data_IF_717052420999
#
_entry.id   IF_717052420999
#
_cell.length_a   1.000
_cell.length_b   1.000
_cell.length_c   1.000
_cell.angle_alpha   90.00
_cell.angle_beta   90.00
_cell.angle_gamma   90.00
#
_symmetry.space_group_name_H-M   'P 1'
#
loop_
_entity.id
_entity.type
_entity.pdbx_description
1 polymer ?
#
# COMPACT_ATOMS: atom_id res chain seq x y z
N UNK A 1 -15.24 12.61 -17.71
CA UNK A 1 -15.28 11.67 -19.18
C UNK A 1 -16.17 10.37 -18.83
N UNK A 2 -16.74 9.77 -20.14
CA UNK A 2 -17.47 8.60 -19.73
C UNK A 2 -16.94 7.69 -20.04
N UNK A 3 -17.18 6.27 -18.89
CA UNK A 3 -17.02 4.96 -18.96
C UNK A 3 -16.57 4.51 -20.03
N UNK A 4 -17.04 4.50 -21.03
CA UNK A 4 -16.85 4.09 -22.31
C UNK A 4 -15.61 4.67 -23.28
N UNK A 5 -14.97 5.76 -22.83
CA UNK A 5 -13.98 5.83 -23.67
C UNK A 5 -12.44 5.30 -23.02
N UNK A 6 -12.98 5.51 -21.51
CA UNK A 6 -12.04 4.72 -20.53
C UNK A 6 -11.63 3.09 -20.89
N UNK A 7 -13.07 2.49 -21.95
CA UNK A 7 -12.90 1.08 -21.76
C UNK A 7 -12.21 0.90 -23.09
N UNK A 8 -12.59 1.65 -23.96
CA UNK A 8 -11.67 2.14 -25.88
C UNK A 8 -10.03 2.05 -25.39
N UNK A 9 -10.33 2.91 -24.49
CA UNK A 9 -8.65 3.11 -24.66
C UNK A 9 -7.98 1.71 -23.79
N UNK A 10 -8.24 1.32 -22.60
CA UNK A 10 -7.94 -0.24 -22.27
C UNK A 10 -7.78 -1.35 -23.11
N UNK A 11 -8.66 -1.09 -23.99
CA UNK A 11 -9.19 -2.24 -25.05
C UNK A 11 -7.57 -1.91 -26.40
N UNK A 12 -7.55 -0.90 -26.72
CA UNK A 12 -6.47 -0.23 -27.45
C UNK A 12 -4.98 -0.63 -26.61
N UNK A 13 -5.37 -0.37 -25.24
CA UNK A 13 -3.39 -0.50 -24.43
C UNK A 13 -2.93 -1.97 -24.88
N UNK A 14 -4.54 -2.86 -24.39
CA UNK A 14 -4.15 -4.59 -24.57
C UNK A 14 -3.98 -4.85 -25.81
N UNK A 15 -4.76 -4.18 -26.57
CA UNK A 15 -4.36 -4.56 -27.87
C UNK A 15 -5.62 -5.88 -28.56
N UNK A 16 -6.55 -5.85 -27.51
CA UNK A 16 -7.71 -7.11 -27.31
C UNK A 16 -9.24 -6.41 -27.25
N UNK A 17 -10.26 -6.53 -28.58
CA UNK A 17 -11.24 -5.87 -28.73
C UNK A 17 -12.00 -6.54 -27.01
N UNK A 18 -12.82 -5.38 -26.54
CA UNK A 18 -13.67 -5.96 -25.22
C UNK A 18 -14.58 -6.07 -25.71
N UNK A 19 -15.53 -7.26 -25.00
CA UNK A 19 -16.88 -7.28 -25.89
C UNK A 19 -17.62 -6.96 -25.10
N UNK A 20 -17.36 -6.77 -23.59
CA UNK A 20 -18.10 -6.61 -22.34
C UNK A 20 -17.93 -5.86 -21.72
N UNK A 21 -18.19 -5.03 -20.73
CA UNK A 21 -17.32 -4.32 -19.51
C UNK A 21 -19.14 -3.77 -18.51
N UNK A 22 -18.18 -4.53 -17.49
CA UNK A 22 -19.20 -4.20 -16.08
C UNK A 22 -18.68 -3.42 -15.04
N UNK A 23 -19.32 -2.73 -14.50
CA UNK A 23 -18.42 -1.81 -13.77
C UNK A 23 -18.51 -3.12 -12.10
N UNK A 24 -17.33 -2.67 -11.70
CA UNK A 24 -17.33 -3.26 -10.29
C UNK A 24 -17.66 -2.67 -9.03
N UNK A 25 -17.74 -3.12 -8.04
CA UNK A 25 -17.48 -2.28 -6.73
C UNK A 25 -16.13 -2.35 -6.40
N UNK A 26 -15.45 -1.83 -6.42
CA UNK A 26 -13.60 -1.36 -5.70
C UNK A 26 -13.16 -0.32 -5.24
N UNK A 27 -12.47 -0.04 -4.20
CA UNK A 27 -12.10 0.75 -3.88
C UNK A 27 -12.69 2.27 -3.93
N UNK A 28 -12.35 2.84 -2.84
CA UNK A 28 -13.02 4.19 -2.08
C UNK A 28 -12.35 5.18 -3.27
N UNK A 29 -11.26 5.17 -4.01
CA UNK A 29 -10.80 6.45 -5.01
C UNK A 29 -11.14 5.91 -6.42
N UNK A 30 -11.14 4.56 -7.08
CA UNK A 30 -11.15 4.52 -7.98
C UNK A 30 -12.72 4.20 -8.83
N UNK A 31 -12.58 4.73 -10.12
CA UNK A 31 -13.83 3.56 -10.87
C UNK A 31 -12.97 2.71 -11.42
N UNK A 32 -14.11 1.16 -11.43
CA UNK A 32 -13.39 -0.23 -11.62
C UNK A 32 -14.42 -0.92 -12.47
N UNK A 33 -13.72 -1.87 -13.36
CA UNK A 33 -14.38 -2.51 -14.39
C UNK A 33 -13.97 -3.74 -14.34
N UNK A 34 -15.29 -5.12 -14.65
CA UNK A 34 -14.68 -5.90 -14.93
C UNK A 34 -15.16 -6.19 -16.27
N UNK A 35 -13.53 -6.49 -17.20
CA UNK A 35 -13.84 -6.68 -18.84
C UNK A 35 -13.59 -7.84 -19.34
N UNK A 36 -14.10 -8.22 -20.17
CA UNK A 36 -14.57 -9.43 -21.07
C UNK A 36 -13.89 -9.17 -22.57
N UNK A 37 -13.18 -9.80 -22.71
CA UNK A 37 -12.49 -9.95 -24.29
C UNK A 37 -13.19 -10.92 -25.03
N UNK A 38 -12.93 -11.00 -26.54
CA UNK A 38 -13.36 -11.70 -27.52
C UNK A 38 -13.18 -13.26 -27.51
N UNK A 39 -11.91 -13.51 -26.85
CA UNK A 39 -11.37 -14.87 -26.45
C UNK A 39 -12.00 -15.20 -24.98
N UNK A 40 -12.85 -14.79 -24.37
CA UNK A 40 -13.53 -15.05 -23.34
C UNK A 40 -12.59 -14.47 -22.25
N UNK A 41 -11.47 -14.35 -22.37
CA UNK A 41 -10.62 -13.67 -21.27
C UNK A 41 -11.56 -12.99 -20.38
N UNK A 42 -10.55 -12.80 -19.28
CA UNK A 42 -11.26 -11.34 -17.90
C UNK A 42 -10.16 -10.85 -17.83
N UNK A 43 -10.67 -9.29 -17.54
CA UNK A 43 -9.72 -8.13 -17.05
C UNK A 43 -10.29 -7.26 -16.09
N UNK A 44 -9.31 -6.79 -15.25
CA UNK A 44 -9.98 -5.75 -14.01
C UNK A 44 -9.53 -4.39 -14.51
N UNK A 45 -9.82 -3.49 -15.01
CA UNK A 45 -9.31 -1.82 -15.12
C UNK A 45 -9.78 -1.46 -14.06
N UNK A 46 -8.64 -0.39 -13.38
CA UNK A 46 -9.25 0.64 -12.69
C UNK A 46 -8.96 1.70 -13.35
N UNK A 47 -9.20 2.88 -13.01
CA UNK A 47 -9.40 4.25 -13.64
C UNK A 47 -9.81 5.73 -12.43
N UNK A 48 -9.26 6.71 -12.77
CA UNK A 48 -9.85 8.09 -11.98
C UNK A 48 -10.34 9.02 -12.96
N UNK A 49 -10.67 9.88 -12.98
CA UNK A 49 -10.47 11.40 -13.80
C UNK A 49 -9.08 12.15 -13.06
N UNK A 50 -9.22 12.64 -11.97
CA UNK A 50 -7.50 12.56 -11.52
C UNK A 50 -6.58 11.88 -11.50
N UNK A 51 -6.49 10.63 -11.83
CA UNK A 51 -4.98 10.16 -11.93
C UNK A 51 -3.81 11.31 -12.87
N UNK A 52 -2.85 11.15 -11.59
CA UNK A 52 -1.83 11.43 -12.48
C UNK A 52 -1.15 11.52 -13.51
N UNK A 53 0.10 11.24 -14.14
CA UNK A 53 1.06 10.96 -14.73
C UNK A 53 2.11 9.81 -14.08
N UNK A 54 2.26 8.91 -14.95
CA UNK A 54 3.29 8.11 -13.71
C UNK A 54 2.66 7.54 -12.66
N UNK A 55 1.42 7.50 -12.15
CA UNK A 55 0.75 6.86 -11.06
C UNK A 55 0.45 5.38 -11.25
N UNK A 56 -0.40 5.03 -12.40
CA UNK A 56 -0.09 3.67 -12.75
C UNK A 56 0.74 2.91 -13.07
N UNK A 57 1.84 3.55 -13.46
CA UNK A 57 3.00 2.73 -14.04
C UNK A 57 4.06 2.26 -12.97
N UNK A 58 3.59 3.51 -11.72
CA UNK A 58 4.52 3.23 -10.55
C UNK A 58 3.84 2.43 -9.67
N UNK A 59 2.51 1.94 -9.78
CA UNK A 59 1.61 0.85 -9.43
C UNK A 59 1.54 -0.50 -9.96
N UNK A 60 2.41 -0.65 -11.25
CA UNK A 60 2.19 -1.67 -12.18
C UNK A 60 4.01 -1.94 -11.88
N UNK A 61 4.75 -1.00 -11.46
CA UNK A 61 5.92 -1.64 -11.32
C UNK A 61 6.13 -2.27 -9.95
N UNK A 62 5.23 -1.53 -8.68
CA UNK A 62 5.05 -2.27 -7.54
C UNK A 62 4.97 -3.06 -7.73
N UNK A 63 3.44 -4.03 -8.26
CA UNK A 63 3.25 -5.13 -8.25
C UNK A 63 3.85 -5.98 -8.92
N UNK A 64 4.84 -5.64 -9.84
CA UNK A 64 5.65 -6.59 -10.70
C UNK A 64 7.29 -6.71 -9.67
N UNK A 65 7.34 -5.93 -8.95
CA UNK A 65 8.83 -5.99 -7.92
C UNK A 65 7.61 -7.16 -6.43
N UNK A 66 6.47 -6.54 -5.84
CA UNK A 66 6.11 -7.57 -5.25
C UNK A 66 6.21 -9.12 -5.41
N UNK A 67 6.17 -9.65 -6.71
CA UNK A 67 5.92 -10.88 -7.41
C UNK A 67 6.93 -11.19 -7.53
N UNK A 68 8.23 -10.66 -7.85
CA UNK A 68 9.41 -11.14 -8.11
C UNK A 68 10.00 -12.51 -6.78
N UNK A 69 9.88 -12.69 -5.49
CA UNK A 69 11.11 -13.18 -4.61
C UNK A 69 10.00 -14.64 -4.96
N UNK A 70 8.69 -14.85 -5.15
CA UNK A 70 8.41 -15.67 -5.25
C UNK A 70 7.62 -16.53 -3.59
N UNK A 71 6.97 -17.37 -3.50
CA UNK A 71 6.68 -17.88 -2.24
C UNK A 71 5.30 -17.83 -1.90
N UNK A 72 4.64 -17.70 -2.72
CA UNK A 72 3.27 -18.09 -3.28
C UNK A 72 2.40 -16.88 -2.97
N UNK A 73 2.49 -15.40 -2.65
CA UNK A 73 2.09 -14.64 -2.72
C UNK A 73 2.02 -14.22 -4.26
N UNK A 74 0.92 -13.78 -4.50
CA UNK A 74 0.35 -13.64 -5.92
C UNK A 74 0.33 -12.43 -5.96
N UNK A 75 0.50 -11.58 -7.48
CA UNK A 75 -0.10 -10.45 -7.59
C UNK A 75 -0.85 -10.54 -9.23
N UNK A 76 -1.43 -9.99 -9.34
CA UNK A 76 -2.74 -9.58 -10.57
C UNK A 76 -1.29 -9.45 -11.46
N UNK A 77 -1.53 -10.12 -12.61
CA UNK A 77 -1.01 -9.49 -14.09
C UNK A 77 -1.12 -8.42 -14.81
N UNK A 78 0.02 -7.62 -14.91
CA UNK A 78 -0.21 -6.04 -15.44
C UNK A 78 -0.40 -6.26 -16.99
N UNK A 79 -1.61 -6.32 -17.02
CA UNK A 79 -2.19 -6.38 -18.75
C UNK A 79 -1.13 -5.24 -19.35
N UNK A 80 -1.94 -4.18 -18.78
CA UNK A 80 -1.69 -2.82 -19.77
C UNK A 80 -1.70 -1.72 -18.63
N UNK A 81 -0.65 -0.37 -19.03
CA UNK A 81 -1.14 0.41 -18.53
C UNK A 81 -1.99 1.95 -19.78
N UNK A 82 -3.10 2.40 -19.04
CA UNK A 82 -3.47 3.55 -19.97
C UNK A 82 -2.68 4.82 -19.17
N UNK A 83 -2.40 5.58 -20.33
CA UNK A 83 -1.95 6.92 -20.09
C UNK A 83 -2.16 7.66 -21.70
N UNK A 84 -3.52 7.80 -21.78
CA UNK A 84 -3.60 8.28 -22.84
C UNK A 84 -4.51 9.77 -22.96
N UNK A 85 -4.00 11.14 -22.89
CA UNK A 85 -4.76 12.36 -23.11
C UNK A 85 -5.30 12.56 -21.79
N UNK A 86 -6.34 12.23 -21.43
CA UNK A 86 -7.17 12.53 -20.41
C UNK A 86 -7.28 11.44 -19.50
N UNK A 87 -7.21 10.27 -20.11
CA UNK A 87 -7.55 9.09 -19.93
C UNK A 87 -6.30 7.89 -18.82
N UNK A 88 -6.34 7.94 -17.78
CA UNK A 88 -5.11 6.97 -17.08
C UNK A 88 -6.16 5.86 -16.34
N UNK A 89 -5.50 5.08 -16.76
CA UNK A 89 -5.94 3.51 -15.75
C UNK A 89 -4.71 2.34 -15.78
N UNK A 90 -5.01 1.22 -14.93
CA UNK A 90 -4.31 0.03 -15.21
C UNK A 90 -5.36 -0.91 -15.44
N UNK A 91 -4.70 -1.59 -16.07
CA UNK A 91 -5.45 -2.89 -16.63
C UNK A 91 -4.87 -4.32 -16.04
N UNK A 92 -5.63 -4.84 -15.22
CA UNK A 92 -5.05 -6.08 -14.28
C UNK A 92 -5.88 -7.85 -15.06
N UNK A 93 -4.50 -8.47 -14.41
CA UNK A 93 -5.89 -9.88 -14.94
C UNK A 93 -6.89 -9.88 -13.81
N UNK A 94 -7.71 -10.70 -14.34
CA UNK A 94 -8.81 -11.21 -13.02
C UNK A 94 -8.41 -11.89 -12.57
N UNK A 95 -9.01 -11.80 -11.54
CA UNK A 95 -8.75 -13.00 -10.15
C UNK A 95 -10.18 -13.35 -9.69
N UNK A 96 -10.64 -14.02 -9.61
CA UNK A 96 -12.06 -14.69 -9.15
C UNK A 96 -11.39 -14.97 -7.71
N UNK A 97 -12.97 -14.27 -7.14
CA UNK A 97 -13.00 -13.96 -5.40
C UNK A 97 -13.32 -15.07 -4.58
N UNK A 98 -12.74 -15.63 -3.51
CA UNK A 98 -13.29 -16.63 -2.57
C UNK A 98 -12.65 -16.33 -1.10
N UNK A 99 -12.35 -17.12 -0.26
CA UNK A 99 -12.10 -16.81 0.68
C UNK A 99 -10.63 -17.61 1.44
N UNK A 100 -9.93 -17.13 2.03
CA UNK A 100 -8.78 -18.01 2.54
C UNK A 100 -8.60 -18.95 3.49
N UNK A 101 -8.15 -19.43 2.85
CA UNK A 101 -8.49 -21.01 4.34
C UNK A 101 -7.10 -21.22 5.05
N UNK A 102 -7.10 -22.02 5.60
CA UNK A 102 -5.86 -22.03 6.95
C UNK A 102 -4.43 -22.27 6.40
N UNK A 103 -4.27 -22.84 5.10
CA UNK A 103 -3.25 -22.78 4.52
C UNK A 103 -2.92 -20.92 3.74
N UNK A 104 -4.42 -20.57 3.33
CA UNK A 104 -3.82 -19.19 2.56
C UNK A 104 -3.41 -18.04 3.34
N UNK A 105 -3.80 -18.29 4.75
CA UNK A 105 -3.47 -16.97 5.97
C UNK A 105 -1.98 -17.90 6.41
N UNK A 106 -1.37 -18.82 6.39
CA UNK A 106 -0.09 -19.52 6.45
C UNK A 106 1.33 -18.98 5.48
N UNK A 107 0.31 -18.91 4.17
CA UNK A 107 0.68 -18.35 3.03
C UNK A 107 0.83 -17.44 3.17
N UNK A 108 -0.25 -16.66 3.44
CA UNK A 108 -0.04 -14.80 3.56
C UNK A 108 1.45 -14.39 4.63
N UNK A 109 1.23 -14.97 5.61
CA UNK A 109 2.14 -14.26 7.02
C UNK A 109 3.68 -15.16 5.97
N UNK A 110 3.74 -16.23 5.56
CA UNK A 110 5.44 -16.91 5.10
C UNK A 110 5.80 -16.19 3.75
N UNK A 111 4.93 -16.04 2.97
CA UNK A 111 5.50 -15.12 1.96
C UNK A 111 5.46 -13.35 1.53
N UNK A 112 4.47 -12.91 2.72
CA UNK A 112 4.80 -11.61 3.01
C UNK A 112 6.41 -11.31 3.63
N UNK A 113 6.54 -12.59 4.46
CA UNK A 113 8.14 -12.55 5.16
C UNK A 113 9.21 -12.50 3.82
N UNK A 114 8.83 -13.22 3.02
CA UNK A 114 9.72 -13.59 2.15
C UNK A 114 10.29 -11.79 0.87
N UNK A 115 8.65 -11.92 0.95
CA UNK A 115 8.69 -9.89 0.11
C UNK A 115 9.93 -9.54 0.78
N UNK A 116 9.61 -9.12 2.56
CA UNK A 116 10.43 -8.15 3.39
C UNK A 116 12.04 -8.45 3.24
N UNK A 117 12.01 -9.87 2.86
CA UNK A 117 13.51 -10.67 3.27
C UNK A 117 14.09 -10.42 2.05
N UNK A 118 13.47 -9.88 0.49
CA UNK A 118 14.10 -9.79 -0.47
C UNK A 118 14.72 -8.58 -0.66
N UNK A 119 14.23 -7.19 0.36
CA UNK A 119 14.89 -6.62 0.73
C UNK A 119 14.39 -4.85 -0.48
N UNK A 120 14.94 -3.81 -0.24
CA UNK A 120 15.13 -2.65 -1.16
C UNK A 120 16.60 -2.10 -0.83
N UNK A 121 16.52 -1.21 -1.79
CA UNK A 121 18.22 -1.13 -2.01
C UNK A 121 18.50 0.49 -1.15
N UNK A 122 17.66 0.71 -0.47
CA UNK A 122 17.51 2.00 0.38
C UNK A 122 15.86 1.97 1.11
N UNK A 123 15.85 2.87 2.30
CA UNK A 123 14.98 3.50 2.70
C UNK A 123 14.45 4.56 1.46
N UNK A 124 13.01 4.38 1.29
CA UNK A 124 11.96 5.65 0.17
C UNK A 124 12.85 4.86 -1.40
N UNK A 125 13.14 3.75 -1.27
CA UNK A 125 13.52 3.25 -2.73
C UNK A 125 11.85 2.90 -3.40
N UNK A 126 11.81 3.36 -4.47
CA UNK A 126 10.72 3.35 -5.73
C UNK A 126 10.97 2.03 -6.34
N UNK A 127 10.37 1.21 -6.90
CA UNK A 127 10.53 -0.30 -7.41
C UNK A 127 11.06 -0.13 -8.66
N UNK A 128 11.98 -1.19 -8.86
CA UNK A 128 12.38 -0.96 -10.10
C UNK A 128 11.72 -0.81 -11.47
N UNK A 129 12.39 0.51 -12.34
CA UNK A 129 11.42 0.71 -13.77
C UNK A 129 10.50 1.49 -13.42
N UNK A 130 10.29 1.91 -11.94
CA UNK A 130 8.69 3.27 -11.82
C UNK A 130 9.47 4.51 -12.25
N UNK A 131 8.42 4.89 -12.93
CA UNK A 131 8.75 6.22 -13.12
C UNK A 131 9.34 7.33 -12.00
N UNK A 132 9.89 8.05 -11.99
CA UNK A 132 10.16 9.46 -10.88
C UNK A 132 9.29 10.43 -10.78
N UNK A 133 8.04 9.60 -10.27
CA UNK A 133 6.88 10.21 -9.16
C UNK A 133 6.94 10.55 -8.29
N UNK A 134 6.47 11.11 -7.51
CA UNK A 134 6.07 10.98 -5.77
C UNK A 134 5.52 9.98 -5.49
N UNK A 135 5.80 9.16 -4.48
CA UNK A 135 5.28 7.78 -3.88
C UNK A 135 3.68 8.25 -3.29
N UNK A 136 2.92 7.71 -3.27
CA UNK A 136 1.19 7.98 -3.10
C UNK A 136 0.91 7.10 -2.38
N UNK A 137 0.39 7.14 -1.20
CA UNK A 137 -0.54 6.61 -0.56
C UNK A 137 -2.67 6.83 -0.66
N UNK A 138 -3.02 6.11 -1.16
CA UNK A 138 -4.01 6.31 -1.67
C UNK A 138 -3.96 8.51 -2.47
N UNK A 139 -4.85 8.95 -2.41
CA UNK A 139 -4.34 10.36 -3.37
C UNK A 139 -3.42 10.90 -2.70
N UNK A 140 -2.83 10.82 -1.66
CA UNK A 140 -2.16 11.92 -0.58
C UNK A 140 -0.32 11.62 -1.01
N UNK A 141 0.56 12.33 -1.34
CA UNK A 141 1.74 12.23 -1.97
C UNK A 141 2.35 11.55 0.14
N UNK A 142 3.34 11.22 -0.33
CA UNK A 142 4.15 10.53 0.90
C UNK A 142 5.43 11.28 1.26
N UNK A 143 5.67 12.19 1.82
CA UNK A 143 6.64 13.27 2.11
C UNK A 143 7.77 12.16 1.76
N UNK A 144 9.01 12.54 1.12
CA UNK A 144 9.91 12.25 1.23
C UNK A 144 11.23 13.38 1.21
N UNK A 145 12.36 13.79 2.47
CA UNK A 145 12.75 14.52 2.50
C UNK A 145 14.46 14.03 2.06
N UNK A 146 15.04 14.98 1.42
CA UNK A 146 15.94 14.63 0.94
C UNK A 146 17.30 14.37 2.65
N UNK A 147 17.20 12.88 2.61
CA UNK A 147 18.11 12.75 4.13
C UNK A 147 19.20 11.83 3.38
N UNK A 148 20.39 12.26 4.18
CA UNK A 148 21.43 11.76 3.34
C UNK A 148 21.59 10.10 3.49
N UNK A 149 22.64 9.59 2.38
CA UNK A 149 22.51 7.79 2.23
C UNK A 149 22.62 7.81 3.41
N UNK A 150 22.00 5.80 3.67
CA UNK A 150 21.70 5.30 4.40
C UNK A 150 21.86 5.81 6.02
N UNK A 151 20.89 7.30 5.94
CA UNK A 151 19.72 7.48 7.23
C UNK A 151 18.77 6.42 7.37
N UNK A 152 19.09 6.55 9.42
CA UNK A 152 18.41 5.02 9.55
C UNK A 152 16.39 5.46 9.00
N UNK A 153 15.86 4.54 9.65
CA UNK A 153 14.40 4.51 8.96
C UNK A 153 14.00 5.59 10.61
N UNK A 154 14.11 5.21 11.34
CA UNK A 154 13.36 6.21 12.14
C UNK A 154 13.72 8.33 11.53
N UNK A 155 14.55 8.36 10.94
CA UNK A 155 14.62 9.72 10.33
C UNK A 155 13.36 9.89 9.26
N UNK A 156 13.57 8.64 8.49
CA UNK A 156 12.43 8.57 7.27
C UNK A 156 10.64 8.97 7.60
N UNK A 157 11.00 8.39 8.94
CA UNK A 157 9.25 7.90 9.28
C UNK A 157 9.56 9.37 10.13
N UNK A 158 10.05 10.18 10.41
CA UNK A 158 10.04 10.78 11.79
C UNK A 158 9.77 12.60 10.51
N UNK A 159 10.46 12.48 9.80
CA UNK A 159 9.89 13.52 8.64
C UNK A 159 9.01 13.05 8.18
N UNK A 160 8.32 12.15 7.38
CA UNK A 160 7.35 11.92 6.83
C UNK A 160 5.91 11.87 8.09
N UNK A 161 5.64 11.85 9.28
CA UNK A 161 4.44 11.93 10.11
C UNK A 161 4.97 13.40 9.99
N UNK A 162 5.72 14.05 10.30
CA UNK A 162 5.81 15.73 10.72
C UNK A 162 5.18 16.19 9.64
N UNK A 163 5.75 15.95 8.56
CA UNK A 163 5.03 16.01 6.66
C UNK A 163 3.74 16.37 6.72
N UNK A 164 3.13 15.07 7.52
CA UNK A 164 1.32 14.40 7.14
C UNK A 164 0.93 15.22 8.45
N UNK A 165 1.41 15.16 9.46
CA UNK A 165 0.47 16.05 10.50
C UNK A 165 0.44 17.47 10.31
N UNK A 166 1.44 18.17 9.75
CA UNK A 166 1.42 19.68 9.04
C UNK A 166 -0.05 19.62 8.31
N UNK A 167 0.19 18.79 7.42
CA UNK A 167 -0.81 18.97 6.18
C UNK A 167 -2.06 18.49 7.15
N UNK A 168 -2.63 17.52 7.48
CA UNK A 168 -3.49 17.46 8.37
C UNK A 168 -4.02 18.38 9.19
N UNK A 169 -3.21 19.55 9.92
CA UNK A 169 -3.27 20.60 10.59
C UNK A 169 -3.62 21.36 9.52
N UNK A 170 -3.21 21.72 8.62
CA UNK A 170 -3.87 23.21 7.70
C UNK A 170 -4.92 22.51 7.14
N UNK A 171 -5.45 21.45 7.02
CA UNK A 171 -7.00 20.83 6.83
C UNK A 171 -7.95 21.25 7.58
N UNK A 172 -7.21 21.22 9.14
CA UNK A 172 -8.32 21.48 10.63
C UNK A 172 -8.19 19.47 10.48
N UNK A 173 -7.65 19.09 9.96
CA UNK A 173 -7.99 17.27 10.42
C UNK A 173 -7.80 16.72 11.61
N UNK A 174 -6.84 17.35 12.13
CA UNK A 174 -6.13 17.23 13.17
C UNK A 174 -6.13 18.67 14.58
N UNK A 175 -6.61 18.28 15.71
CA UNK A 175 -6.25 19.12 16.91
C UNK A 175 -5.39 20.20 17.10
N UNK A 176 -4.75 20.57 18.03
CA UNK A 176 -3.01 20.84 18.28
C UNK A 176 -3.32 20.07 19.17
N UNK A 177 -3.76 19.43 20.57
CA UNK A 177 -3.50 18.14 21.10
C UNK A 177 -2.92 17.13 20.28
N UNK A 178 -3.26 16.76 19.29
CA UNK A 178 -3.17 15.74 18.89
C UNK A 178 -1.72 15.64 17.71
N UNK A 179 -1.87 17.26 17.13
CA UNK A 179 -0.25 17.94 16.27
C UNK A 179 0.75 17.88 17.30
N UNK A 180 0.62 18.30 18.74
CA UNK A 180 1.58 18.50 19.78
C UNK A 180 1.85 16.65 20.28
N UNK A 181 0.75 15.87 20.53
CA UNK A 181 1.00 14.71 20.86
C UNK A 181 2.04 13.65 19.58
N UNK A 182 2.01 13.98 18.19
CA UNK A 182 2.55 13.90 17.14
C UNK A 182 4.17 14.26 16.81
N UNK A 183 4.48 15.48 17.26
CA UNK A 183 5.77 16.56 17.56
C UNK A 183 6.34 15.70 18.75
N UNK A 184 5.70 15.38 19.97
CA UNK A 184 6.80 14.43 20.57
C UNK A 184 7.27 13.37 20.17
N UNK A 185 6.66 12.57 19.65
CA UNK A 185 6.84 11.34 18.83
C UNK A 185 8.27 11.42 17.86
N UNK A 186 7.68 12.76 17.06
CA UNK A 186 8.87 12.92 16.12
C UNK A 186 10.01 13.00 16.87
N UNK A 187 10.02 14.05 17.70
CA UNK A 187 11.53 14.42 18.55
C UNK A 187 12.35 12.64 19.55
N UNK A 188 11.33 12.08 19.68
CA UNK A 188 11.65 10.42 20.55
C UNK A 188 11.97 9.37 18.99
N UNK A 189 11.77 9.90 18.14
CA UNK A 189 11.43 8.74 16.97
C UNK A 189 12.34 7.98 16.60
N UNK A 190 13.53 8.63 17.18
CA UNK A 190 15.42 7.40 17.54
C UNK A 190 15.00 6.38 18.35
N UNK A 191 14.23 6.81 19.52
CA UNK A 191 14.45 5.93 20.83
C UNK A 191 13.08 4.89 20.60
N UNK A 192 12.14 5.31 19.85
CA UNK A 192 10.98 4.63 19.90
C UNK A 192 11.06 3.54 18.58
N UNK A 193 12.00 3.67 17.53
CA UNK A 193 11.82 3.01 16.31
C UNK A 193 12.19 1.65 16.71
N UNK A 194 12.85 1.26 17.75
CA UNK A 194 13.62 0.17 17.81
C UNK A 194 14.61 -0.48 17.29
N UNK A 195 15.03 -1.72 17.45
CA UNK A 195 16.24 -1.83 16.72
C UNK A 195 16.62 -1.47 15.04
N UNK A 196 17.97 -1.22 14.54
CA UNK A 196 18.06 -0.92 13.11
C UNK A 196 17.60 -2.06 12.40
N UNK A 197 16.88 -2.22 10.93
CA UNK A 197 16.91 -3.03 10.32
C UNK A 197 17.16 -2.35 8.93
N UNK A 198 17.53 -3.83 8.22
CA UNK A 198 17.79 -3.12 6.42
C UNK A 198 16.64 -2.82 5.87
N UNK A 199 16.47 -1.70 4.52
CA UNK A 199 15.39 -1.72 4.49
C UNK A 199 14.69 -3.05 3.35
N UNK A 200 13.39 -3.09 4.10
CA UNK A 200 12.13 -4.21 3.44
C UNK A 200 11.46 -3.69 1.84
N UNK A 201 11.60 -4.75 1.05
CA UNK A 201 10.60 -4.15 0.23
C UNK A 201 9.39 -4.41 0.87
N UNK A 202 8.27 -3.75 0.67
CA UNK A 202 6.84 -3.45 1.56
C UNK A 202 6.02 -2.98 0.47
N UNK A 203 4.70 -3.68 0.72
CA UNK A 203 3.51 -3.36 0.09
C UNK A 203 3.25 -1.49 0.30
N UNK A 204 3.53 -1.27 1.39
CA UNK A 204 3.44 0.14 1.85
C UNK A 204 2.15 0.71 2.03
N UNK A 205 1.03 -0.01 1.69
CA UNK A 205 -0.86 -0.09 1.85
C UNK A 205 -1.44 -1.61 2.46
N UNK A 206 -1.10 -1.98 3.01
CA UNK A 206 -0.93 -3.38 3.07
C UNK A 206 -2.35 -4.09 4.36
N UNK A 207 -3.67 -3.49 3.86
CA UNK A 207 -4.87 -3.34 5.35
C UNK A 207 -5.84 -4.65 3.89
N UNK A 208 -6.37 -5.58 5.25
CA UNK A 208 -7.33 -6.76 4.81
C UNK A 208 -7.86 -6.49 3.55
N UNK A 209 -8.38 -5.40 2.90
CA UNK A 209 -8.94 -4.86 1.47
C UNK A 209 -7.93 -5.18 0.39
N UNK A 210 -6.60 -5.08 0.86
CA UNK A 210 -5.38 -5.22 -0.40
C UNK A 210 -4.90 -6.69 -0.44
N UNK A 211 -5.62 -7.66 0.41
CA UNK A 211 -5.14 -9.02 0.52
C UNK A 211 -6.46 -9.37 -0.16
N UNK A 212 -6.88 -9.81 -1.67
CA UNK A 212 -7.48 -10.24 -2.35
C UNK A 212 -7.52 -11.93 -2.03
N UNK A 213 -8.64 -12.75 -1.72
CA UNK A 213 -8.42 -14.10 -1.02
C UNK A 213 -8.98 -14.74 -2.41
N UNK A 214 -8.61 -15.42 -3.03
CA UNK A 214 -8.89 -16.55 -4.57
C UNK A 214 -9.73 -17.20 -4.15
N UNK A 215 -10.71 -17.79 -5.60
CA UNK A 215 -11.15 -18.94 -5.11
C UNK A 215 -10.87 -20.09 -4.76
N UNK A 216 -9.23 -20.16 -5.46
CA UNK A 216 -8.24 -21.31 -4.61
C UNK A 216 -8.25 -21.36 -2.93
N UNK A 217 -8.34 -20.63 -2.31
CA UNK A 217 -8.13 -20.34 -0.64
C UNK A 217 -6.20 -19.61 -1.12
N UNK A 218 -5.98 -19.16 -2.00
CA UNK A 218 -4.52 -18.39 -1.92
C UNK A 218 -4.82 -16.53 -1.76
N UNK A 219 -3.96 -16.15 -1.03
CA UNK A 219 -3.44 -14.47 -1.02
C UNK A 219 -2.90 -13.88 -2.23
N UNK A 220 -3.66 -13.31 -2.56
CA UNK A 220 -2.93 -12.00 -3.62
C UNK A 220 -2.93 -10.66 -3.33
N UNK A 221 -1.63 -9.91 -3.25
CA UNK A 221 -1.83 -8.70 -2.91
C UNK A 221 -2.29 -7.75 -4.51
N UNK A 222 -2.82 -6.85 -3.64
CA UNK A 222 -3.24 -5.66 -4.93
C UNK A 222 -3.28 -4.15 -4.36
N UNK A 223 -3.29 -3.47 -5.17
CA UNK A 223 -3.11 -1.77 -4.98
C UNK A 223 -2.06 -1.55 -3.86
N UNK A 224 -0.62 -1.61 -4.26
CA UNK A 224 0.59 -1.84 -3.46
C UNK A 224 0.90 -0.05 -4.05
N UNK A 225 1.45 0.92 -2.42
CA UNK A 225 2.38 1.51 -2.70
C UNK A 225 3.49 1.10 -2.37
N UNK A 226 4.28 0.53 -3.52
CA UNK A 226 5.73 -0.02 -3.15
C UNK A 226 6.61 0.41 -3.06
N UNK A 227 7.60 0.13 -1.79
CA UNK A 227 9.08 0.83 -1.68
C UNK A 227 9.29 0.57 -0.69
N UNK A 228 11.13 0.70 -0.44
CA UNK A 228 11.77 0.64 0.72
C UNK A 228 11.77 0.83 2.03
N UNK A 229 11.05 0.31 2.97
CA UNK A 229 10.59 0.75 4.34
C UNK A 229 11.20 -0.11 5.36
N UNK A 230 10.78 -0.17 6.56
CA UNK A 230 10.77 -1.21 7.69
C UNK A 230 9.73 -2.00 7.26
N UNK A 231 10.05 -2.89 7.69
CA UNK A 231 8.50 -4.22 7.35
C UNK A 231 7.48 -4.53 8.40
N UNK A 232 7.58 -3.28 9.56
CA UNK A 232 7.18 -3.57 9.81
C UNK A 232 6.06 -2.88 9.95
N UNK A 233 5.96 -1.63 9.23
CA UNK A 233 4.79 -1.28 8.72
C UNK A 233 3.32 -1.69 8.03
N UNK A 234 3.76 -2.62 7.17
CA UNK A 234 3.17 -3.46 6.39
C UNK A 234 2.17 -4.53 7.86
N UNK A 235 2.95 -5.00 8.58
CA UNK A 235 2.46 -5.68 9.93
C UNK A 235 1.70 -4.78 10.55
N UNK A 236 1.71 -3.63 10.84
CA UNK A 236 0.91 -2.76 11.60
C UNK A 236 -0.20 -2.26 10.97
N UNK A 237 -0.08 -1.93 9.53
CA UNK A 237 -0.96 -1.81 8.21
C UNK A 237 -2.16 -2.64 8.61
N UNK A 238 -2.04 -3.92 8.60
CA UNK A 238 -2.86 -5.24 8.64
C UNK A 238 -4.20 -5.23 9.62
N UNK A 239 -3.03 -4.75 10.96
CA UNK A 239 -3.79 -4.51 12.28
C UNK A 239 -4.39 -3.48 12.18
N UNK A 240 -4.68 -2.27 11.48
CA UNK A 240 -5.24 -0.99 11.51
C UNK A 240 -7.26 -1.24 11.42
N UNK A 241 -6.92 -1.99 10.10
CA UNK A 241 -8.43 -1.92 10.03
C UNK A 241 -9.11 -3.42 9.67
N UNK A 242 -8.14 -4.10 10.36
CA UNK A 242 -8.99 -5.70 10.26
C UNK A 242 -8.31 -6.70 11.43
N UNK A 243 -8.77 -7.99 11.78
CA UNK A 243 -7.29 -8.90 12.02
C UNK A 243 -6.85 -9.91 11.34
N UNK A 244 -5.33 -9.46 11.91
CA UNK A 244 -4.89 -10.74 11.29
C UNK A 244 -4.84 -11.74 12.04
N UNK A 245 -5.07 -12.71 11.70
CA UNK A 245 -4.80 -14.28 12.09
C UNK A 245 -3.54 -14.61 12.78
N UNK A 246 -3.70 -14.93 14.28
CA UNK A 246 -2.33 -15.48 15.37
C UNK A 246 -1.69 -16.68 14.11
N UNK A 247 -2.29 -17.49 13.31
CA UNK A 247 -1.72 -17.97 12.14
C UNK A 247 -0.84 -17.70 11.31
N UNK A 248 -1.34 -16.68 10.68
CA UNK A 248 -0.54 -15.37 9.50
C UNK A 248 0.90 -14.88 10.21
N UNK A 249 0.18 -14.70 11.59
CA UNK A 249 1.36 -13.99 12.36
C UNK A 249 2.90 -15.15 12.54
N UNK A 250 1.96 -16.13 13.39
CA UNK A 250 3.13 -17.30 13.44
C UNK A 250 3.85 -17.56 11.89
N UNK A 251 3.11 -17.54 10.95
CA UNK A 251 3.65 -18.46 9.75
C UNK A 251 4.97 -17.04 9.41
N UNK A 252 4.92 -15.92 9.61
CA UNK A 252 5.73 -15.05 9.22
C UNK A 252 7.06 -14.83 10.02
N UNK A 253 6.46 -15.22 11.36
CA UNK A 253 8.00 -15.04 12.34
C UNK A 253 9.03 -16.31 12.60
N UNK A 254 8.30 -17.67 12.10
CA UNK A 254 8.54 -19.21 11.32
C UNK A 254 9.87 -18.57 10.01
N UNK A 255 9.27 -17.61 9.30
CA UNK A 255 10.41 -17.34 8.02
C UNK A 255 11.75 -16.28 8.60
N UNK A 256 10.68 -15.12 9.54
CA UNK A 256 11.26 -13.62 9.56
C UNK A 256 11.33 -13.11 11.02
N UNK A 257 11.69 -14.19 11.89
CA UNK A 257 11.87 -12.87 13.56
C UNK A 257 11.75 -11.89 13.45
N UNK A 258 10.42 -11.41 14.48
CA UNK A 258 10.12 -10.03 14.57
C UNK A 258 11.38 -9.58 15.79
N UNK A 259 11.55 -8.50 15.79
CA UNK A 259 12.60 -7.96 17.15
C UNK A 259 11.71 -7.87 18.39
N UNK A 260 12.42 -7.93 19.22
CA UNK A 260 11.57 -7.17 20.91
C UNK A 260 11.38 -6.42 20.62
N UNK A 261 9.82 -5.74 20.98
CA UNK A 261 9.40 -4.84 21.11
C UNK A 261 8.15 -4.30 19.92
N UNK A 262 7.81 -4.99 19.07
CA UNK A 262 7.40 -4.91 17.78
C UNK A 262 5.96 -4.70 18.13
N UNK A 263 4.80 -5.52 19.10
CA UNK A 263 3.86 -5.05 19.79
C UNK A 263 3.60 -3.91 19.93
N UNK A 264 4.66 -3.11 20.75
CA UNK A 264 4.74 -1.69 21.36
C UNK A 264 5.00 -1.20 20.32
N UNK A 265 5.77 -1.18 18.92
CA UNK A 265 5.40 -0.09 17.99
C UNK A 265 4.26 -0.07 16.97
N UNK A 266 3.17 -1.01 17.12
CA UNK A 266 2.44 -1.52 16.09
C UNK A 266 1.45 0.18 16.46
N UNK A 267 1.40 0.66 17.19
CA UNK A 267 0.79 1.97 17.14
C UNK A 267 1.27 3.37 17.03
N UNK A 268 3.28 2.83 16.96
CA UNK A 268 3.87 4.33 16.40
C UNK A 268 3.91 3.60 14.72
N UNK A 269 3.56 2.69 14.01
CA UNK A 269 3.89 2.44 12.53
C UNK A 269 2.56 2.60 12.04
N UNK A 270 1.61 2.99 12.95
CA UNK A 270 0.27 3.29 12.27
C UNK A 270 -0.19 4.51 12.35
N UNK A 271 0.61 5.83 13.02
CA UNK A 271 0.37 7.12 12.51
C UNK A 271 0.60 7.57 11.30
N UNK A 272 1.72 7.18 10.31
CA UNK A 272 1.43 7.24 8.68
C UNK A 272 -0.01 7.04 8.03
N UNK A 273 -0.35 5.94 8.11
CA UNK A 273 -1.76 5.67 7.49
C UNK A 273 -3.06 6.63 8.61
N UNK A 274 -2.99 6.32 9.85
CA UNK A 274 -4.12 7.67 10.42
C UNK A 274 -4.22 8.75 10.09
N UNK A 275 -2.63 9.61 9.28
CA UNK A 275 -2.50 10.80 9.31
C UNK A 275 -3.05 10.91 7.63
N UNK A 276 -2.91 9.91 7.09
CA UNK A 276 -3.10 9.90 5.60
C UNK A 276 -4.69 10.09 5.75
N UNK A 277 -5.52 8.94 6.48
CA UNK A 277 -6.86 9.03 6.33
C UNK A 277 -7.88 10.03 6.87
N UNK A 278 -6.94 11.05 7.60
CA UNK A 278 -7.26 12.13 8.09
C UNK A 278 -7.27 13.21 7.53
N UNK A 279 -6.04 13.30 6.33
CA UNK A 279 -6.34 14.07 5.25
C UNK A 279 -7.04 14.04 4.18
N UNK A 280 -7.42 12.49 3.59
CA UNK A 280 -8.33 12.56 2.74
C UNK A 280 -9.65 12.31 3.47
N UNK A 281 -9.97 11.64 4.57
CA UNK A 281 -11.40 11.67 4.50
C UNK A 281 -12.05 12.35 6.05
N UNK A 282 -11.22 13.47 6.62
CA UNK A 282 -11.30 13.38 8.16
C UNK A 282 -11.63 12.89 9.29
N UNK A 283 -13.21 12.96 9.53
CA UNK A 283 -13.65 12.43 10.66
C UNK A 283 -12.69 12.27 12.10
N UNK A 284 -12.94 10.97 12.44
CA UNK A 284 -12.52 10.26 13.53
C UNK A 284 -10.58 10.02 13.29
N UNK A 285 -10.22 10.15 12.10
CA UNK A 285 -8.74 9.75 12.19
C UNK A 285 -7.69 10.28 12.61
N UNK A 286 -8.18 11.91 12.68
CA UNK A 286 -6.74 12.74 13.22
C UNK A 286 -6.90 12.67 14.62
N UNK A 287 -8.04 12.54 15.56
CA UNK A 287 -7.85 12.01 16.96
C UNK A 287 -8.02 10.83 17.23
N UNK A 288 -7.80 10.07 16.40
CA UNK A 288 -7.06 8.36 16.40
C UNK A 288 -5.55 8.61 15.96
N UNK A 289 -5.34 9.41 15.45
CA UNK A 289 -3.46 9.88 15.32
C UNK A 289 -3.04 9.86 16.63
N UNK A 290 -3.67 11.32 17.00
CA UNK A 290 -3.57 11.68 18.60
C UNK A 290 -3.41 10.78 19.50
N UNK A 291 -4.42 10.00 19.96
CA UNK A 291 -4.71 8.73 20.80
C UNK A 291 -3.60 7.93 20.52
N UNK A 292 -3.20 7.28 19.39
CA UNK A 292 -1.68 6.29 19.13
C UNK A 292 -0.74 7.33 19.47
N UNK A 293 -0.60 8.78 19.13
CA UNK A 293 0.58 9.22 19.36
C UNK A 293 0.95 9.73 20.56
N UNK A 294 -0.14 9.55 21.66
CA UNK A 294 0.11 9.63 23.18
C UNK A 294 0.42 8.57 23.90
N UNK A 295 0.32 7.54 23.49
CA UNK A 295 1.17 6.49 24.17
C UNK A 295 2.96 6.48 24.38
N UNK A 296 3.27 7.21 22.97
CA UNK A 296 4.57 7.26 22.92
C UNK A 296 5.13 9.09 23.54
N UNK A 297 4.36 9.56 23.97
CA UNK A 297 4.53 10.99 23.79
C UNK A 297 4.96 11.21 25.36
#
# INVERSE_FOLDING_TARGET
MSGEATIAAAGRAVGAPIERARRVVGGDINEAWQLVFADGSEAFLKSRPDARPGEYELEAAGLAWLGEPGGGLAVPEVLAVVDEHDVRGLVLGWVDEGRLDDGGEELLGSGLARIHAAGAPRFGALPPGAPDVPLRFGGVELPAAPLPDGAPWADHYATRIDALSAAAGRLGRIDDSAAAAVAAVVERMASLAGPEEPPARVHGDLWSGNVLAAADGRPWLIDPAAHGAHREIDLAMLRLFGTVSARTLAAYEEVRPLAPGHEERIRLWQLQPLLVHAILFGGGYGAAAGRAAALYA
#
